data_IF_278362479253
#
_entry.id   IF_278362479253
#
_cell.length_a   1.000
_cell.length_b   1.000
_cell.length_c   1.000
_cell.angle_alpha   90.00
_cell.angle_beta   90.00
_cell.angle_gamma   90.00
#
_symmetry.space_group_name_H-M   'P 1'
#
loop_
_entity.id
_entity.type
_entity.pdbx_description
1 polymer ?
#
# COMPACT_ATOMS: atom_id res chain seq x y z
N UNK A 1 -3.26 -21.75 -22.78
CA UNK A 1 -1.75 -20.63 -21.97
C UNK A 1 -2.35 -20.94 -20.79
N UNK A 2 -2.01 -21.18 -19.57
CA UNK A 2 -2.70 -21.41 -18.28
C UNK A 2 -1.06 -21.45 -17.06
N UNK A 3 -0.50 -22.25 -17.97
CA UNK A 3 0.73 -22.72 -17.17
C UNK A 3 2.25 -21.48 -16.40
N UNK A 4 1.85 -20.10 -17.59
CA UNK A 4 3.32 -19.76 -17.64
C UNK A 4 3.19 -18.69 -16.54
N UNK A 5 2.20 -18.20 -16.38
CA UNK A 5 1.63 -16.83 -15.14
C UNK A 5 1.36 -17.77 -13.78
N UNK A 6 1.06 -19.25 -13.73
CA UNK A 6 1.09 -19.48 -12.32
C UNK A 6 2.37 -20.00 -12.39
N UNK A 7 3.50 -20.45 -13.24
CA UNK A 7 4.69 -20.91 -13.11
C UNK A 7 5.48 -19.67 -12.56
N UNK A 8 5.14 -18.51 -12.86
CA UNK A 8 6.01 -17.08 -12.56
C UNK A 8 5.38 -16.82 -11.36
N UNK A 9 4.30 -16.75 -10.95
CA UNK A 9 3.69 -16.80 -9.89
C UNK A 9 4.58 -17.88 -8.57
N UNK A 10 4.53 -18.82 -8.65
CA UNK A 10 5.46 -19.95 -7.87
C UNK A 10 6.72 -19.49 -8.10
N UNK A 11 7.66 -19.27 -9.10
CA UNK A 11 9.02 -19.34 -9.01
C UNK A 11 9.21 -17.81 -8.36
N UNK A 12 8.66 -16.87 -8.35
CA UNK A 12 8.86 -15.51 -8.30
C UNK A 12 8.68 -14.56 -7.42
N UNK A 13 7.37 -15.29 -6.88
CA UNK A 13 6.56 -14.56 -5.93
C UNK A 13 6.87 -14.22 -4.42
N UNK A 14 7.78 -16.09 -4.21
CA UNK A 14 8.37 -16.95 -3.15
C UNK A 14 9.97 -15.31 -2.87
N UNK A 15 10.01 -15.06 -3.83
CA UNK A 15 11.55 -14.24 -3.80
C UNK A 15 11.02 -12.81 -4.14
N UNK A 16 10.22 -12.38 -3.65
CA UNK A 16 9.92 -11.29 -4.07
C UNK A 16 10.02 -10.58 -2.13
N UNK A 17 11.04 -9.89 -2.33
CA UNK A 17 11.48 -9.16 -1.05
C UNK A 17 10.89 -7.72 -1.03
N UNK A 18 10.95 -6.91 -1.80
CA UNK A 18 10.09 -5.68 -1.99
C UNK A 18 9.01 -5.54 -3.26
N UNK A 19 7.58 -5.01 -2.78
CA UNK A 19 6.72 -4.66 -3.45
C UNK A 19 6.04 -3.15 -3.40
N UNK A 20 6.15 -2.80 -5.00
CA UNK A 20 5.58 -0.95 -4.89
C UNK A 20 4.14 -1.33 -5.51
N UNK A 21 3.16 -0.74 -5.19
CA UNK A 21 1.88 -0.59 -6.02
C UNK A 21 1.87 1.09 -5.59
N UNK A 22 1.32 1.37 -7.06
CA UNK A 22 0.51 2.27 -7.37
C UNK A 22 -1.00 2.59 -7.35
N UNK A 23 -1.58 2.75 -6.75
CA UNK A 23 -3.62 2.97 -6.77
C UNK A 23 -4.03 4.73 -7.02
N UNK A 24 -4.93 4.62 -8.39
CA UNK A 24 -5.52 5.92 -8.39
C UNK A 24 -6.87 6.27 -7.82
N UNK A 25 -7.47 7.21 -7.86
CA UNK A 25 -8.67 7.31 -7.11
C UNK A 25 -9.73 6.33 -7.30
N UNK A 26 -9.73 5.95 -8.21
CA UNK A 26 -11.04 4.65 -8.70
C UNK A 26 -10.46 3.57 -7.69
N UNK A 27 -9.41 3.23 -7.57
CA UNK A 27 -8.86 2.10 -6.34
C UNK A 27 -8.78 2.09 -5.11
N UNK A 28 -9.83 2.81 -4.53
CA UNK A 28 -9.54 3.51 -3.19
C UNK A 28 -9.92 2.00 -1.94
N UNK A 29 -10.80 0.91 -2.45
CA UNK A 29 -11.13 -0.36 -1.93
C UNK A 29 -9.60 -1.02 -2.15
N UNK A 30 -8.86 -0.59 -3.11
CA UNK A 30 -7.24 -1.40 -2.30
C UNK A 30 -6.55 -0.61 -1.71
N UNK A 31 -7.28 0.75 -0.63
CA UNK A 31 -6.08 0.92 0.19
C UNK A 31 -6.86 0.46 1.25
N UNK A 32 -6.95 -0.75 1.97
CA UNK A 32 -7.30 -1.73 3.20
C UNK A 32 -6.02 -2.02 3.87
N UNK A 33 -5.79 -1.15 4.91
CA UNK A 33 -4.56 -2.05 5.49
C UNK A 33 -4.94 -3.67 6.26
N UNK A 34 -5.94 -4.03 6.40
CA UNK A 34 -6.37 -5.40 7.37
C UNK A 34 -6.20 -6.39 5.78
N UNK A 35 -6.79 -6.07 4.53
CA UNK A 35 -6.72 -6.98 3.41
C UNK A 35 -5.27 -7.09 3.10
N UNK A 36 -4.53 -6.43 3.17
CA UNK A 36 -3.27 -6.63 2.65
C UNK A 36 -2.20 -6.97 4.15
N UNK A 37 -2.56 -6.97 5.36
CA UNK A 37 -1.77 -7.71 6.06
C UNK A 37 -2.67 -8.86 5.98
N UNK A 38 -3.85 -9.36 5.93
CA UNK A 38 -4.22 -10.76 5.27
C UNK A 38 -3.07 -11.75 3.97
N UNK A 39 -2.95 -10.53 2.57
CA UNK A 39 -2.48 -11.43 1.78
C UNK A 39 -1.19 -11.42 2.33
N UNK A 40 -0.66 -10.39 2.70
CA UNK A 40 0.83 -10.84 2.99
C UNK A 40 1.19 -11.73 4.08
N UNK A 41 0.24 -12.00 5.20
CA UNK A 41 0.12 -13.44 5.94
C UNK A 41 0.38 -14.75 5.17
N UNK A 42 -0.56 -14.75 4.46
CA UNK A 42 -1.18 -15.76 3.92
C UNK A 42 -0.15 -16.24 2.35
N UNK A 43 0.00 -15.09 1.47
CA UNK A 43 0.69 -15.58 0.52
C UNK A 43 2.56 -15.20 -0.08
N UNK A 44 2.77 -14.03 1.14
CA UNK A 44 4.02 -13.18 0.97
C UNK A 44 4.84 -13.18 2.15
N UNK A 45 5.00 -13.71 2.77
CA UNK A 45 5.15 -13.74 4.50
C UNK A 45 7.06 -13.47 4.44
N UNK A 46 7.54 -13.87 3.39
CA UNK A 46 8.90 -13.44 3.16
C UNK A 46 9.15 -12.01 2.37
N UNK A 47 7.95 -11.02 2.17
CA UNK A 47 7.99 -9.88 1.73
C UNK A 47 8.45 -8.83 2.82
N UNK A 48 9.76 -8.20 2.72
CA UNK A 48 10.54 -7.15 3.75
C UNK A 48 9.69 -6.32 3.80
N UNK A 49 9.33 -5.58 2.79
CA UNK A 49 9.38 -3.76 2.37
C UNK A 49 8.07 -3.30 1.50
N UNK A 50 7.23 -2.70 1.86
CA UNK A 50 6.32 -2.51 0.72
C UNK A 50 5.74 -1.07 0.95
N UNK A 51 5.43 -0.28 -0.27
CA UNK A 51 5.38 0.83 -0.78
C UNK A 51 3.66 0.71 -1.37
N UNK A 52 2.64 1.15 -0.58
CA UNK A 52 1.75 1.74 -1.37
C UNK A 52 1.63 3.21 -1.40
N UNK A 53 1.44 3.36 -2.79
CA UNK A 53 1.21 4.81 -3.01
C UNK A 53 -0.05 5.15 -3.46
N UNK A 54 -1.31 5.90 -3.10
CA UNK A 54 -2.43 6.10 -3.45
C UNK A 54 -2.29 7.74 -3.88
N UNK A 55 -3.06 8.35 -5.04
CA UNK A 55 -3.22 9.32 -5.02
C UNK A 55 -4.96 9.90 -5.45
N UNK A 56 -5.40 10.77 -4.37
CA UNK A 56 -6.79 11.30 -4.39
C UNK A 56 -6.85 12.38 -4.84
N UNK A 57 -7.93 12.60 -6.09
CA UNK A 57 -7.45 14.05 -6.62
C UNK A 57 -8.72 14.61 -5.77
N UNK A 58 -7.84 16.04 -5.84
CA UNK A 58 -8.90 17.05 -5.25
C UNK A 58 -10.35 17.54 -5.93
N UNK A 59 -11.71 17.10 -5.36
CA UNK A 59 -12.70 18.03 -5.90
C UNK A 59 -13.10 19.12 -5.25
N UNK A 60 -12.45 20.38 -6.01
CA UNK A 60 -12.43 21.89 -5.43
C UNK A 60 -14.15 21.61 -5.22
N UNK A 61 -15.11 20.78 -5.94
CA UNK A 61 -16.56 21.20 -5.36
C UNK A 61 -17.08 20.59 -4.14
N UNK A 62 -16.71 19.53 -3.86
CA UNK A 62 -17.04 18.82 -2.39
C UNK A 62 -16.08 18.90 -1.43
N UNK A 63 -15.22 20.09 -1.42
CA UNK A 63 -14.46 20.60 0.04
C UNK A 63 -13.91 19.82 1.43
N UNK A 64 -14.32 17.99 0.81
CA UNK A 64 -14.68 17.08 2.13
C UNK A 64 -13.28 16.27 1.56
N UNK A 65 -11.82 15.39 1.41
CA UNK A 65 -11.64 14.56 1.61
C UNK A 65 -12.38 13.26 2.27
N UNK A 66 -13.08 12.81 1.20
CA UNK A 66 -13.84 11.31 1.74
C UNK A 66 -13.34 10.47 2.49
N UNK A 67 -12.26 10.40 2.04
CA UNK A 67 -11.12 8.98 2.60
C UNK A 67 -10.54 9.39 3.69
N UNK A 68 -9.79 10.89 4.45
CA UNK A 68 -8.87 11.05 5.14
C UNK A 68 -8.71 10.26 6.54
N UNK A 69 -10.20 9.68 6.82
CA UNK A 69 -10.22 8.43 7.90
C UNK A 69 -9.67 7.22 7.63
N UNK A 70 -9.42 6.77 6.07
CA UNK A 70 -9.19 5.35 5.91
C UNK A 70 -7.67 5.33 6.20
N UNK A 71 -7.14 6.40 6.43
CA UNK A 71 -5.35 6.17 6.58
C UNK A 71 -4.98 6.09 7.98
N UNK A 72 -6.47 5.81 8.85
CA UNK A 72 -5.48 5.59 9.89
C UNK A 72 -6.00 4.15 9.99
N UNK A 73 -5.57 3.17 9.46
CA UNK A 73 -5.43 2.15 9.21
C UNK A 73 -4.32 1.09 9.30
N UNK A 74 -2.90 1.41 9.31
CA UNK A 74 -1.95 0.61 8.98
C UNK A 74 -1.35 1.08 10.46
N UNK A 75 -1.70 0.44 11.51
CA UNK A 75 -1.18 0.43 13.21
C UNK A 75 -1.18 -0.45 13.83
N UNK A 76 -1.68 -1.84 12.98
CA UNK A 76 -2.01 -3.01 13.70
C UNK A 76 -0.02 -3.32 14.28
N UNK A 77 0.10 -4.45 14.61
CA UNK A 77 1.29 -4.94 15.10
C UNK A 77 2.08 -5.46 14.04
N UNK A 78 1.45 -5.72 12.81
CA UNK A 78 2.07 -6.05 11.59
C UNK A 78 2.51 -5.23 10.87
N UNK A 79 2.07 -4.11 10.95
CA UNK A 79 2.54 -2.46 10.36
C UNK A 79 3.65 -2.34 11.00
N UNK A 80 3.75 -2.16 12.63
CA UNK A 80 4.59 -1.71 13.40
C UNK A 80 5.94 -2.06 13.57
N UNK A 81 6.10 -3.54 13.70
CA UNK A 81 7.07 -4.39 13.48
C UNK A 81 7.74 -4.20 12.20
N UNK A 82 7.17 -3.99 11.14
CA UNK A 82 7.44 -3.50 9.83
C UNK A 82 8.26 -2.24 9.29
N UNK A 83 7.92 -1.62 10.64
CA UNK A 83 8.29 -0.38 10.65
C UNK A 83 7.80 0.82 9.99
N UNK A 84 6.70 0.14 9.38
CA UNK A 84 6.07 1.05 8.48
C UNK A 84 5.13 2.28 8.78
N UNK A 85 5.54 3.31 7.59
CA UNK A 85 5.19 4.59 7.81
C UNK A 85 3.61 5.26 7.21
N UNK A 86 3.19 5.97 7.11
CA UNK A 86 2.14 6.85 6.45
C UNK A 86 2.65 8.42 6.53
N UNK A 87 2.78 8.52 4.88
CA UNK A 87 2.81 9.95 5.07
C UNK A 87 1.81 10.44 3.89
N UNK A 88 1.46 11.54 4.14
CA UNK A 88 0.68 12.16 3.30
C UNK A 88 1.51 14.06 2.33
N UNK A 89 1.27 13.95 1.88
CA UNK A 89 1.82 15.10 0.71
C UNK A 89 0.53 15.27 -0.11
N UNK A 90 -0.13 16.45 0.04
CA UNK A 90 -0.86 17.40 -0.37
C UNK A 90 -0.11 18.31 -1.78
N UNK A 91 -0.80 18.45 -2.80
CA UNK A 91 -0.33 18.84 -4.17
C UNK A 91 -1.45 19.90 -4.76
N UNK A 92 -0.98 20.32 -5.72
CA UNK A 92 -2.24 21.43 -5.95
C UNK A 92 -3.32 20.63 -6.14
N UNK A 93 -3.32 19.62 -7.22
CA UNK A 93 -4.67 19.36 -7.97
C UNK A 93 -4.81 17.49 -6.84
N UNK A 94 -3.98 17.05 -6.08
CA UNK A 94 -4.21 15.74 -5.62
C UNK A 94 -3.36 15.77 -4.16
N UNK A 95 -3.86 14.78 -3.42
CA UNK A 95 -3.49 14.13 -2.44
C UNK A 95 -2.66 12.83 -2.41
N UNK A 96 -1.57 12.54 -2.16
CA UNK A 96 -0.82 11.28 -2.35
C UNK A 96 -0.80 10.92 -0.72
N UNK A 97 -0.95 9.47 -0.82
CA UNK A 97 -0.84 9.23 0.56
C UNK A 97 0.13 7.96 0.07
N UNK A 98 1.37 7.94 0.77
CA UNK A 98 2.62 6.88 0.96
C UNK A 98 2.80 6.05 2.32
N UNK A 99 2.43 4.87 2.19
CA UNK A 99 2.91 3.73 2.86
C UNK A 99 4.15 3.46 2.68
N UNK A 100 5.13 3.25 3.48
CA UNK A 100 6.70 3.07 3.00
C UNK A 100 7.34 2.35 4.60
N UNK A 101 8.56 1.98 4.43
CA UNK A 101 9.03 1.37 5.25
C UNK A 101 9.98 2.76 5.91
N UNK A 102 10.18 2.72 7.27
CA UNK A 102 10.66 4.36 7.84
C UNK A 102 12.09 3.82 7.36
N UNK A 103 12.60 4.31 7.07
CA UNK A 103 14.24 4.63 6.66
C UNK A 103 14.61 5.38 7.78
N UNK A 104 15.20 5.35 9.11
CA UNK A 104 16.57 5.85 10.08
C UNK A 104 17.10 5.90 8.94
N UNK A 105 17.73 7.84 8.66
CA UNK A 105 18.52 8.39 8.25
C UNK A 105 19.55 8.08 9.58
N UNK A 106 20.53 6.96 9.38
CA UNK A 106 21.96 6.43 9.64
C UNK A 106 23.04 6.97 8.86
#
# INVERSE_FOLDING_TARGET
MKGGFQWFIKNILWKLKVLYINFEYEDIKCFDANRWEELFRQYLPQLKNIYLTYYERINYEHKILKNAGQLNQFFSSFWIERQTMVKIETHDKYIKYVIRPHRYIS
#
